data_IF_040801078754
#
_entry.id   IF_040801078754
#
_cell.length_a   1.000
_cell.length_b   1.000
_cell.length_c   1.000
_cell.angle_alpha   90.00
_cell.angle_beta   90.00
_cell.angle_gamma   90.00
#
_symmetry.space_group_name_H-M   'P 1'
#
loop_
_entity.id
_entity.type
_entity.pdbx_description
1 polymer ?
#
# COMPACT_ATOMS: atom_id res chain seq x y z
N UNK A 1 30.21 13.79 10.67
CA UNK A 1 29.20 12.44 9.98
C UNK A 1 29.34 12.35 8.89
N UNK A 2 29.97 11.19 7.85
CA UNK A 2 30.40 11.05 7.05
C UNK A 2 28.90 10.17 6.59
N UNK A 3 29.12 9.89 4.92
CA UNK A 3 28.35 9.65 3.94
C UNK A 3 27.31 8.19 4.46
N UNK A 4 28.44 6.96 5.27
CA UNK A 4 28.11 6.01 5.87
C UNK A 4 27.30 6.00 6.93
N UNK A 5 27.05 7.13 7.79
CA UNK A 5 26.48 7.66 8.98
C UNK A 5 24.66 7.31 8.42
N UNK A 6 24.58 7.63 6.96
CA UNK A 6 23.24 8.12 6.54
C UNK A 6 22.85 7.04 5.19
N UNK A 7 23.45 5.95 5.28
CA UNK A 7 23.32 4.71 4.51
C UNK A 7 21.86 4.32 4.97
N UNK A 8 22.29 3.59 6.31
CA UNK A 8 21.47 2.79 7.05
C UNK A 8 20.04 3.04 7.00
N UNK A 9 19.77 4.42 6.88
CA UNK A 9 18.52 5.25 7.14
C UNK A 9 18.21 5.24 5.38
N UNK A 10 18.94 6.07 4.41
CA UNK A 10 18.27 5.52 3.13
C UNK A 10 18.24 4.31 2.73
N UNK A 11 18.55 3.22 3.07
CA UNK A 11 18.18 1.57 2.68
C UNK A 11 17.27 1.43 3.55
N UNK A 12 16.93 1.98 4.95
CA UNK A 12 16.08 1.71 5.86
C UNK A 12 14.66 2.04 4.60
N UNK A 13 14.69 3.75 4.22
CA UNK A 13 13.71 4.13 3.29
C UNK A 13 13.54 3.02 1.79
N UNK A 14 14.31 3.01 1.26
CA UNK A 14 14.38 2.17 -0.07
C UNK A 14 13.95 1.10 0.13
N UNK A 15 14.24 -0.32 1.72
CA UNK A 15 13.61 -1.19 1.80
C UNK A 15 11.98 -1.56 1.97
N UNK A 16 11.67 -0.07 3.11
CA UNK A 16 10.37 -0.33 2.84
C UNK A 16 9.52 0.44 1.82
N UNK A 17 9.89 1.52 1.40
CA UNK A 17 9.53 2.19 0.34
C UNK A 17 9.05 0.87 -1.42
N UNK A 18 10.22 0.20 -1.22
CA UNK A 18 10.21 -0.82 -2.37
C UNK A 18 9.71 -2.37 -2.09
N UNK A 19 9.29 -2.45 -0.56
CA UNK A 19 8.94 -3.88 -0.39
C UNK A 19 7.62 -3.64 -0.55
N UNK A 20 7.19 -2.66 -0.09
CA UNK A 20 5.46 -2.08 -0.26
C UNK A 20 5.22 -1.57 -1.62
N UNK A 21 6.36 -0.85 -2.42
CA UNK A 21 5.96 -1.45 -4.16
C UNK A 21 5.57 -2.37 -4.85
N UNK A 22 6.60 -3.65 -4.02
CA UNK A 22 6.67 -4.98 -4.14
C UNK A 22 5.52 -6.07 -3.82
N UNK A 23 4.87 -5.59 -2.68
CA UNK A 23 3.76 -6.23 -1.79
C UNK A 23 2.44 -5.46 -2.73
N UNK A 24 2.65 -4.18 -3.95
CA UNK A 24 1.67 -3.90 -4.46
C UNK A 24 1.68 -4.43 -5.81
N UNK A 25 2.52 -5.16 -6.11
CA UNK A 25 2.20 -5.96 -7.74
C UNK A 25 1.31 -7.41 -7.13
N UNK A 26 -0.01 -7.07 -6.89
CA UNK A 26 -0.96 -7.87 -7.16
C UNK A 26 -1.41 -8.03 -8.72
N UNK A 27 -0.87 -8.71 -9.42
CA UNK A 27 -1.58 -8.64 -10.83
C UNK A 27 -3.14 -8.14 -10.84
N UNK A 28 -3.57 -6.89 -11.56
CA UNK A 28 -4.88 -6.15 -11.19
C UNK A 28 -5.17 -7.79 -12.00
N UNK A 29 -6.56 -8.71 -11.70
CA UNK A 29 -7.09 -9.67 -12.93
C UNK A 29 -8.30 -8.48 -13.35
N UNK A 30 -7.31 -8.63 -14.98
CA UNK A 30 -8.03 -7.83 -15.56
C UNK A 30 -8.78 -8.65 -16.01
N UNK A 31 -10.02 -7.62 -16.84
CA UNK A 31 -11.17 -8.36 -17.20
C UNK A 31 -10.83 -9.23 -18.66
N UNK A 32 -9.63 -8.95 -19.09
CA UNK A 32 -8.75 -9.85 -20.05
C UNK A 32 -8.78 -11.12 -19.58
N UNK A 33 -7.95 -11.54 -18.88
CA UNK A 33 -7.54 -12.74 -17.69
C UNK A 33 -9.33 -13.70 -17.51
N UNK A 34 -10.36 -12.79 -17.22
CA UNK A 34 -11.57 -12.77 -17.10
C UNK A 34 -12.35 -13.74 -18.16
N UNK A 35 -12.20 -12.89 -19.34
CA UNK A 35 -12.48 -13.03 -20.94
C UNK A 35 -11.69 -14.62 -21.26
N UNK A 36 -10.20 -14.65 -21.13
CA UNK A 36 -10.07 -15.56 -21.68
C UNK A 36 -10.25 -16.94 -20.66
N UNK A 37 -10.73 -17.13 -19.27
CA UNK A 37 -11.37 -17.56 -18.71
C UNK A 37 -12.36 -18.34 -19.11
N UNK A 38 -12.90 -17.94 -19.58
CA UNK A 38 -14.67 -18.09 -20.11
C UNK A 38 -14.52 -18.67 -21.43
N UNK A 39 -14.03 -17.99 -22.24
CA UNK A 39 -13.36 -18.86 -23.75
C UNK A 39 -13.00 -20.12 -23.28
N UNK A 40 -12.01 -20.04 -22.47
CA UNK A 40 -11.69 -21.47 -22.19
C UNK A 40 -12.80 -22.49 -21.30
N UNK A 41 -13.77 -22.31 -20.89
CA UNK A 41 -14.82 -22.47 -20.04
C UNK A 41 -16.01 -22.86 -21.23
N UNK A 42 -15.98 -22.74 -22.51
CA UNK A 42 -16.13 -22.95 -23.40
C UNK A 42 -15.87 -24.12 -24.25
N UNK A 43 -14.60 -24.47 -24.36
CA UNK A 43 -13.83 -25.53 -25.03
C UNK A 43 -13.96 -26.68 -23.78
N UNK A 44 -14.14 -26.47 -22.91
CA UNK A 44 -14.08 -27.70 -21.63
C UNK A 44 -15.44 -28.44 -21.96
N UNK A 45 -15.32 -30.27 -22.05
CA UNK A 45 -15.92 -30.97 -22.25
C UNK A 45 -17.40 -30.77 -21.21
N UNK A 46 -18.94 -30.76 -20.82
CA UNK A 46 -19.56 -30.46 -20.00
C UNK A 46 -19.36 -31.79 -19.19
N UNK A 47 -18.87 -32.46 -18.55
CA UNK A 47 -18.96 -33.56 -17.70
C UNK A 47 -17.82 -33.92 -16.81
N UNK A 48 -16.46 -32.75 -17.71
CA UNK A 48 -15.38 -32.81 -16.39
C UNK A 48 -15.43 -31.70 -15.30
N UNK A 49 -14.73 -32.38 -14.16
CA UNK A 49 -14.87 -31.61 -13.05
C UNK A 49 -14.35 -30.71 -12.88
N UNK A 50 -12.83 -30.20 -14.09
CA UNK A 50 -12.47 -29.07 -14.25
C UNK A 50 -13.09 -27.97 -14.77
N UNK A 51 -14.17 -28.16 -15.08
CA UNK A 51 -15.44 -26.89 -15.61
C UNK A 51 -16.01 -26.65 -14.24
N UNK A 52 -16.25 -27.24 -13.50
CA UNK A 52 -17.24 -27.09 -12.76
C UNK A 52 -16.49 -26.15 -11.83
N UNK A 53 -15.23 -26.73 -11.62
CA UNK A 53 -14.24 -25.62 -10.68
C UNK A 53 -13.80 -24.37 -11.66
N UNK A 54 -13.43 -24.30 -12.62
CA UNK A 54 -13.34 -23.34 -13.18
C UNK A 54 -14.24 -22.15 -13.62
N UNK A 55 -16.04 -22.63 -13.48
CA UNK A 55 -17.10 -22.21 -13.28
C UNK A 55 -17.38 -21.16 -12.30
N UNK A 56 -16.66 -21.71 -11.08
CA UNK A 56 -16.70 -21.41 -9.68
C UNK A 56 -15.64 -20.39 -9.32
N UNK A 57 -14.67 -20.43 -10.31
CA UNK A 57 -13.52 -19.22 -10.02
C UNK A 57 -14.06 -18.11 -10.84
N UNK A 58 -14.78 -18.17 -12.19
CA UNK A 58 -15.16 -17.20 -13.10
C UNK A 58 -16.25 -16.55 -12.21
N UNK A 59 -17.18 -17.14 -11.91
CA UNK A 59 -18.15 -16.52 -10.49
C UNK A 59 -17.66 -15.56 -9.31
N UNK A 60 -16.64 -16.15 -9.03
CA UNK A 60 -16.07 -15.53 -7.17
C UNK A 60 -15.42 -14.44 -7.97
N UNK A 61 -14.31 -14.17 -9.56
CA UNK A 61 -13.49 -13.38 -10.04
C UNK A 61 -14.63 -12.09 -10.63
N UNK A 62 -15.84 -12.72 -11.34
CA UNK A 62 -16.81 -11.35 -11.58
C UNK A 62 -17.33 -10.84 -10.72
N UNK A 63 -17.48 -11.81 -9.41
CA UNK A 63 -18.08 -10.73 -8.29
C UNK A 63 -17.37 -9.88 -7.57
N UNK A 64 -15.74 -10.26 -7.66
CA UNK A 64 -14.97 -9.59 -7.18
C UNK A 64 -14.42 -8.11 -8.14
N UNK A 65 -15.29 -8.18 -9.36
CA UNK A 65 -15.15 -7.13 -10.63
C UNK A 65 -16.44 -6.11 -10.08
N UNK A 66 -17.14 -7.16 -9.67
CA UNK A 66 -18.44 -6.62 -10.19
C UNK A 66 -18.78 -5.48 -8.44
N UNK A 67 -18.75 -6.45 -7.52
CA UNK A 67 -18.53 -5.96 -6.31
C UNK A 67 -17.22 -5.03 -5.86
N UNK A 68 -16.03 -5.19 -6.55
CA UNK A 68 -14.89 -4.37 -6.87
C UNK A 68 -14.73 -3.15 -7.01
N UNK A 69 -15.59 -2.84 -7.72
CA UNK A 69 -16.05 -1.65 -8.35
C UNK A 69 -16.16 -0.77 -8.00
N UNK A 70 -16.47 -0.82 -6.74
CA UNK A 70 -16.56 -0.16 -5.40
C UNK A 70 -15.59 0.03 -4.53
N UNK A 71 -14.34 -0.02 -5.03
CA UNK A 71 -12.72 -0.41 -4.62
C UNK A 71 -12.80 0.36 -3.60
N UNK A 72 -12.92 0.05 -2.46
CA UNK A 72 -11.83 0.77 -1.23
C UNK A 72 -10.68 0.32 -0.96
N UNK A 73 -9.97 1.57 -1.98
CA UNK A 73 -8.90 1.70 -1.98
C UNK A 73 -8.19 2.36 -1.04
N UNK A 74 -7.46 1.60 -0.20
CA UNK A 74 -6.73 2.10 0.80
C UNK A 74 -5.92 3.67 0.32
N UNK A 75 -5.96 4.48 1.02
CA UNK A 75 -5.13 6.00 0.68
C UNK A 75 -3.92 6.00 0.78
N UNK A 76 -3.11 5.67 -0.69
CA UNK A 76 -1.93 5.56 -0.77
C UNK A 76 -1.48 6.59 -0.42
N UNK A 77 -1.96 7.93 -0.76
CA UNK A 77 -1.31 8.93 -0.76
C UNK A 77 -0.95 9.16 0.97
N UNK A 78 -2.19 8.62 1.89
CA UNK A 78 -2.19 8.47 3.54
C UNK A 78 -0.84 7.95 3.67
N UNK A 79 -0.54 6.31 3.46
CA UNK A 79 0.56 5.70 3.85
C UNK A 79 1.85 6.35 3.06
N UNK A 80 1.66 7.04 1.99
CA UNK A 80 3.11 7.22 2.06
C UNK A 80 3.60 8.78 2.35
N UNK A 81 2.35 9.38 3.18
CA UNK A 81 2.67 10.55 3.34
C UNK A 81 2.83 9.86 5.31
N UNK A 82 2.58 9.49 5.81
CA UNK A 82 3.33 8.70 6.92
C UNK A 82 4.52 7.90 6.85
N UNK A 83 4.83 7.17 6.04
CA UNK A 83 6.19 6.92 5.93
C UNK A 83 7.43 7.72 5.81
N UNK A 84 6.94 8.85 4.85
CA UNK A 84 7.96 10.29 4.57
C UNK A 84 8.22 10.67 6.21
N UNK A 85 7.06 11.38 6.83
CA UNK A 85 7.34 12.14 7.89
C UNK A 85 7.58 11.01 9.29
N UNK A 86 7.46 10.17 9.64
CA UNK A 86 8.24 8.86 10.35
C UNK A 86 9.49 8.73 10.07
N UNK A 87 10.03 9.02 8.50
CA UNK A 87 11.42 8.91 8.13
C UNK A 87 12.12 9.97 8.73
N UNK A 88 11.60 10.71 8.38
CA UNK A 88 12.00 12.65 8.62
C UNK A 88 12.16 12.80 10.54
N UNK A 89 11.15 12.00 10.92
CA UNK A 89 10.93 12.27 12.37
C UNK A 89 12.06 11.45 13.06
N UNK A 90 12.58 10.09 12.64
CA UNK A 90 14.28 9.66 13.03
C UNK A 90 15.02 10.32 12.41
N UNK A 91 15.32 10.78 10.85
CA UNK A 91 16.36 11.86 10.89
C UNK A 91 16.75 12.69 11.77
N UNK A 92 15.74 13.74 11.60
CA UNK A 92 16.00 14.46 12.83
C UNK A 92 16.23 14.33 14.67
N UNK A 93 15.97 13.49 15.04
CA UNK A 93 16.23 12.58 16.10
C UNK A 93 17.53 12.41 16.30
N UNK A 94 17.81 11.41 15.20
CA UNK A 94 19.45 10.98 14.93
C UNK A 94 20.30 12.31 15.30
N UNK A 95 19.92 13.73 14.11
CA UNK A 95 21.18 14.52 13.94
C UNK A 95 20.48 14.99 15.31
N UNK A 96 19.85 15.60 16.04
CA UNK A 96 19.70 16.38 17.67
C UNK A 96 20.69 15.10 18.32
N UNK A 97 20.47 14.21 18.27
CA UNK A 97 21.36 13.36 19.23
C UNK A 97 22.61 13.45 19.01
N UNK A 98 23.28 13.06 17.51
CA UNK A 98 24.97 13.27 16.99
C UNK A 98 25.45 14.35 17.23
N UNK A 99 24.95 15.97 16.92
CA UNK A 99 25.50 16.79 17.26
C UNK A 99 25.03 17.72 18.66
N UNK A 100 24.16 16.64 19.76
CA UNK A 100 23.83 17.44 21.11
C UNK A 100 23.52 19.22 21.36
N UNK A 101 23.98 19.41 22.31
CA UNK A 101 23.41 20.56 22.81
C UNK A 101 21.98 21.63 22.22
N UNK A 102 22.16 22.34 21.26
CA UNK A 102 21.34 23.44 20.92
C UNK A 102 20.32 22.76 19.93
N UNK A 103 21.13 21.50 19.33
CA UNK A 103 20.66 20.55 18.06
C UNK A 103 19.30 19.48 18.55
N UNK A 104 19.69 19.57 20.27
CA UNK A 104 17.96 19.34 21.36
C UNK A 104 17.16 19.95 20.30
N UNK A 105 16.81 20.72 20.46
CA UNK A 105 15.54 21.65 19.94
C UNK A 105 14.81 20.94 18.18
N UNK A 106 15.68 20.03 17.65
CA UNK A 106 15.39 19.35 16.44
C UNK A 106 14.22 18.36 17.00
N UNK A 107 14.37 17.94 18.54
CA UNK A 107 13.55 16.77 18.89
C UNK A 107 11.78 17.44 18.66
N UNK A 108 11.56 18.80 18.95
CA UNK A 108 10.29 19.21 18.82
C UNK A 108 9.34 18.89 16.96
N UNK A 109 10.45 19.58 16.72
CA UNK A 109 9.96 19.28 14.73
C UNK A 109 9.95 17.93 14.59
N UNK A 110 10.37 17.49 15.26
CA UNK A 110 10.22 15.47 15.40
C UNK A 110 9.01 14.97 15.99
N UNK A 111 8.97 15.43 16.91
CA UNK A 111 7.65 15.26 18.13
C UNK A 111 6.16 15.51 16.98
N UNK A 112 6.41 16.29 16.43
CA UNK A 112 5.18 17.42 15.41
C UNK A 112 5.10 16.32 14.32
N UNK A 113 6.49 16.09 13.64
CA UNK A 113 6.56 15.00 12.59
C UNK A 113 5.78 13.67 12.83
N UNK A 114 6.11 13.31 14.18
CA UNK A 114 5.92 11.67 14.76
C UNK A 114 3.94 11.89 14.98
N UNK A 115 3.70 12.83 15.53
CA UNK A 115 2.44 13.07 16.00
C UNK A 115 1.41 13.45 14.42
N UNK A 116 1.73 14.39 13.73
CA UNK A 116 1.05 14.19 12.36
C UNK A 116 1.45 13.03 11.50
N UNK A 117 1.92 12.42 11.80
CA UNK A 117 2.10 10.90 10.94
C UNK A 117 0.90 9.81 11.73
N UNK A 118 1.00 10.24 13.04
CA UNK A 118 0.29 9.21 14.03
C UNK A 118 -1.45 8.86 13.39
N UNK A 119 -2.04 10.04 13.14
CA UNK A 119 -3.50 9.91 12.76
C UNK A 119 -3.36 9.45 11.32
N UNK A 120 -3.06 9.11 10.28
CA UNK A 120 -2.52 8.10 9.38
C UNK A 120 -3.02 6.46 9.36
N UNK A 121 -1.94 6.05 10.79
CA UNK A 121 -1.89 5.03 10.80
C UNK A 121 -3.59 4.31 11.55
N UNK A 122 -4.47 5.80 11.74
CA UNK A 122 -5.83 4.86 12.46
C UNK A 122 -7.18 5.39 11.08
N UNK A 123 -5.97 6.25 10.24
CA UNK A 123 -7.30 6.73 9.28
C UNK A 123 -6.95 6.18 7.79
N UNK A 124 -5.93 5.26 7.76
CA UNK A 124 -5.59 4.27 6.23
C UNK A 124 -5.83 2.93 6.65
N UNK A 125 -5.92 2.33 7.82
CA UNK A 125 -6.27 0.98 8.47
C UNK A 125 -7.66 0.67 8.18
N UNK A 126 -8.87 2.31 8.54
CA UNK A 126 -10.21 1.88 8.35
C UNK A 126 -10.37 2.37 6.64
N UNK A 127 -10.86 0.64 5.99
CA UNK A 127 -11.03 0.88 4.65
C UNK A 127 -12.40 2.24 4.55
N UNK A 128 -12.22 2.93 3.46
CA UNK A 128 -13.18 3.90 3.61
C UNK A 128 -13.68 3.62 2.00
N UNK A 129 -15.07 3.64 1.71
CA UNK A 129 -15.37 3.94 1.07
C UNK A 129 -15.22 5.72 0.17
N UNK A 130 -15.00 4.51 -1.48
CA UNK A 130 -14.60 5.91 -2.45
C UNK A 130 -15.93 6.03 -3.98
N UNK A 131 -16.31 7.15 -4.14
CA UNK A 131 -17.36 7.16 -4.88
C UNK A 131 -16.66 6.92 -6.65
N UNK A 132 -17.33 6.54 -7.20
CA UNK A 132 -16.75 6.39 -8.55
C UNK A 132 -15.75 7.99 -9.54
N UNK A 133 -15.63 8.55 -8.28
CA UNK A 133 -14.64 9.56 -8.93
C UNK A 133 -13.26 9.39 -7.74
N UNK A 134 -13.14 8.48 -6.94
CA UNK A 134 -11.83 8.11 -5.89
C UNK A 134 -11.97 8.78 -4.77
N UNK A 135 -13.36 9.76 -4.79
CA UNK A 135 -13.59 10.43 -3.50
C UNK A 135 -14.12 10.20 -2.09
N UNK A 136 -13.59 10.04 -1.24
CA UNK A 136 -13.89 9.66 0.32
C UNK A 136 -15.55 9.81 0.50
N UNK A 137 -16.28 9.31 0.75
CA UNK A 137 -17.22 9.07 1.03
C UNK A 137 -17.80 8.88 2.77
#
# INVERSE_FOLDING_TARGET
>A
MKFADWAPILVAFITVTGGIVQARRKRPMTREIVKQDAELLALLPEDSEAKQILAAHIDGAVRKIVEGEDEQTRDLGGVLFWISFLVLAVFLVVVAVDRGGYWWLLCLPAAVAWLLGAPAVVQDVALRRRDARGRPV
#
